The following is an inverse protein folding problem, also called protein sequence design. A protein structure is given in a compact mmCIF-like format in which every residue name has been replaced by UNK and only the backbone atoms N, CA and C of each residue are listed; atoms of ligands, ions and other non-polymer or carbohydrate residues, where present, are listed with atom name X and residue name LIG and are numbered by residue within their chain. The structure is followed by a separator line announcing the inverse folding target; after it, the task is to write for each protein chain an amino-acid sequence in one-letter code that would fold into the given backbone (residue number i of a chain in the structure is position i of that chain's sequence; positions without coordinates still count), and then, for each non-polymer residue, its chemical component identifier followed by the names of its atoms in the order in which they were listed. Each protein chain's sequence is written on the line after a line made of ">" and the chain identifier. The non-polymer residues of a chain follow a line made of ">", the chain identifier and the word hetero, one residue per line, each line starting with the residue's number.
data_IF_978492752048
#
_entry.id   IF_978492752048
#
_cell.length_a   1.000
_cell.length_b   1.000
_cell.length_c   1.000
_cell.angle_alpha   90.00
_cell.angle_beta   90.00
_cell.angle_gamma   90.00
#
_symmetry.space_group_name_H-M   'P 1'
#
loop_
_entity.id
_entity.type
_entity.pdbx_description
1 polymer ?
#
# COMPACT_ATOMS: atom_id res chain seq x y z
N UNK A 1 -20.56 -69.15 35.31
CA UNK A 1 -20.30 -67.82 34.76
C UNK A 1 -20.88 -66.60 35.16
N UNK A 2 -19.49 -66.24 35.92
CA UNK A 2 -19.25 -64.93 36.36
C UNK A 2 -17.88 -64.74 36.78
N UNK A 3 -16.89 -65.90 36.79
CA UNK A 3 -15.43 -64.79 37.28
C UNK A 3 -14.59 -65.40 36.43
N UNK A 4 -14.78 -65.10 35.24
CA UNK A 4 -13.93 -65.00 34.27
C UNK A 4 -13.62 -63.86 33.53
N UNK A 5 -14.67 -62.36 33.70
CA UNK A 5 -14.33 -60.85 33.32
C UNK A 5 -13.72 -59.95 34.21
N UNK A 6 -13.09 -60.57 35.54
CA UNK A 6 -12.46 -59.62 36.31
C UNK A 6 -11.01 -59.83 36.07
N UNK A 7 -10.03 -60.92 35.61
CA UNK A 7 -8.84 -61.38 35.24
C UNK A 7 -8.65 -60.62 33.75
N UNK A 8 -9.99 -60.94 32.55
CA UNK A 8 -9.27 -59.75 31.55
C UNK A 8 -8.65 -58.10 31.53
N UNK A 9 -9.31 -57.80 33.09
CA UNK A 9 -9.28 -56.44 32.98
C UNK A 9 -8.22 -56.04 33.73
N UNK A 10 -7.88 -56.85 34.50
CA UNK A 10 -6.30 -56.41 35.33
C UNK A 10 -5.48 -56.56 34.49
N UNK A 11 -4.66 -57.85 33.04
CA UNK A 11 -4.18 -57.93 32.01
C UNK A 11 -3.98 -56.74 30.83
N UNK A 12 -5.24 -55.90 30.78
CA UNK A 12 -5.29 -54.71 29.96
C UNK A 12 -4.61 -53.19 30.87
N UNK A 13 -4.94 -53.79 32.18
CA UNK A 13 -4.14 -52.42 32.38
C UNK A 13 -2.24 -52.07 32.90
N UNK A 14 -2.29 -53.41 32.79
CA UNK A 14 -0.85 -53.57 32.81
C UNK A 14 -0.20 -53.60 31.14
N UNK A 15 -0.83 -53.02 30.47
CA UNK A 15 0.24 -53.13 29.66
C UNK A 15 0.08 -51.35 28.56
N UNK A 16 -0.60 -50.75 29.20
CA UNK A 16 -0.39 -49.06 29.01
C UNK A 16 0.20 -48.59 29.63
N UNK A 17 1.55 -49.16 30.24
CA UNK A 17 2.47 -48.46 31.20
C UNK A 17 3.95 -48.64 30.65
N UNK A 18 4.41 -49.16 29.19
CA UNK A 18 5.02 -49.07 28.37
C UNK A 18 4.98 -48.11 27.30
N UNK A 19 4.75 -47.05 26.50
CA UNK A 19 4.60 -46.05 25.57
C UNK A 19 5.70 -45.42 26.07
N UNK A 20 6.94 -44.96 25.03
CA UNK A 20 8.37 -44.34 25.38
C UNK A 20 7.52 -43.21 25.58
N UNK A 21 7.42 -42.23 26.62
CA UNK A 21 6.92 -40.99 26.66
C UNK A 21 7.50 -40.16 26.19
N UNK A 22 7.26 -39.73 24.15
CA UNK A 22 8.26 -38.81 23.51
C UNK A 22 7.59 -37.60 24.41
N UNK A 23 8.01 -36.80 25.65
CA UNK A 23 7.91 -35.73 26.02
C UNK A 23 7.93 -34.56 24.78
N UNK A 24 6.91 -34.45 24.42
CA UNK A 24 7.01 -32.98 23.76
C UNK A 24 7.30 -31.97 24.74
N UNK A 25 8.42 -31.27 24.91
CA UNK A 25 9.06 -30.32 25.88
C UNK A 25 8.25 -29.01 25.61
N UNK A 26 7.73 -28.58 27.03
CA UNK A 26 6.88 -27.62 26.79
C UNK A 26 7.69 -25.93 26.05
N UNK A 27 6.94 -25.18 25.85
CA UNK A 27 7.53 -23.69 25.16
C UNK A 27 8.70 -23.59 26.37
N UNK A 28 8.42 -23.59 27.60
CA UNK A 28 9.56 -23.52 28.31
C UNK A 28 11.11 -23.45 28.33
N UNK A 29 11.34 -24.82 27.30
CA UNK A 29 12.69 -25.24 27.10
C UNK A 29 13.07 -24.47 25.99
N UNK A 30 12.65 -23.43 25.62
CA UNK A 30 13.14 -22.86 24.35
C UNK A 30 14.44 -21.49 24.74
N UNK A 31 15.02 -21.40 23.92
CA UNK A 31 16.19 -20.18 24.39
C UNK A 31 15.47 -18.65 24.36
N UNK A 32 15.47 -17.92 25.62
CA UNK A 32 14.53 -16.80 26.13
C UNK A 32 14.25 -15.72 24.79
N UNK A 33 15.43 -16.06 23.58
CA UNK A 33 15.11 -15.29 22.07
C UNK A 33 13.94 -15.85 21.11
N UNK A 34 13.35 -17.29 21.18
CA UNK A 34 12.35 -17.53 20.60
C UNK A 34 11.19 -17.81 21.72
N UNK A 35 11.24 -17.52 22.96
CA UNK A 35 10.12 -17.43 23.78
C UNK A 35 9.48 -15.71 23.32
N UNK A 36 10.34 -14.91 23.29
CA UNK A 36 9.97 -13.27 23.68
C UNK A 36 10.22 -12.87 22.20
N UNK A 37 10.14 -13.25 20.88
CA UNK A 37 9.96 -12.82 19.58
C UNK A 37 9.44 -11.50 19.30
N UNK A 38 8.41 -11.29 19.72
CA UNK A 38 8.10 -10.11 19.75
C UNK A 38 8.30 -8.50 20.46
N UNK A 39 9.33 -8.77 21.58
CA UNK A 39 10.41 -8.29 21.94
C UNK A 39 11.18 -7.73 21.48
N UNK A 40 11.74 -8.65 20.56
CA UNK A 40 13.05 -8.06 19.61
C UNK A 40 12.71 -7.58 18.48
N UNK A 41 13.05 -6.02 18.89
CA UNK A 41 12.71 -4.88 18.14
C UNK A 41 14.04 -4.11 18.18
N UNK A 42 14.52 -3.09 16.98
CA UNK A 42 15.54 -2.01 16.61
C UNK A 42 15.64 -1.48 18.17
N UNK A 43 14.45 -0.86 18.52
CA UNK A 43 14.22 -0.14 19.69
C UNK A 43 14.10 -0.75 21.29
N UNK A 44 13.85 -2.32 21.79
CA UNK A 44 14.39 -2.50 22.54
C UNK A 44 15.81 -3.52 23.01
N UNK A 45 16.10 -4.28 21.37
CA UNK A 45 17.06 -5.18 21.51
C UNK A 45 17.97 -5.03 19.93
N UNK A 46 18.59 -3.50 19.74
CA UNK A 46 18.95 -3.72 18.23
C UNK A 46 20.03 -4.41 18.20
N UNK A 47 20.90 -4.95 18.59
CA UNK A 47 21.91 -5.79 18.48
C UNK A 47 21.53 -7.26 18.44
N UNK A 48 20.41 -7.71 18.70
CA UNK A 48 19.96 -9.08 18.53
C UNK A 48 18.59 -8.99 17.35
N UNK A 49 18.29 -7.94 16.84
CA UNK A 49 17.22 -7.45 15.71
C UNK A 49 18.42 -7.38 14.45
N UNK A 50 19.24 -6.47 14.61
CA UNK A 50 20.48 -6.77 13.03
C UNK A 50 21.21 -7.79 13.29
N UNK A 51 21.54 -8.64 13.75
CA UNK A 51 22.29 -10.07 13.73
C UNK A 51 21.36 -10.68 12.98
N UNK A 52 19.81 -11.09 13.71
CA UNK A 52 18.95 -12.04 12.96
C UNK A 52 18.58 -11.35 11.37
N UNK A 53 18.38 -9.91 11.38
CA UNK A 53 17.89 -9.27 10.28
C UNK A 53 19.47 -9.70 9.05
N UNK A 54 20.65 -9.35 9.77
CA UNK A 54 21.77 -9.50 8.87
C UNK A 54 21.87 -11.11 8.42
N UNK A 55 21.74 -12.31 9.32
CA UNK A 55 21.88 -13.66 9.14
C UNK A 55 19.96 -14.20 7.73
N UNK A 56 19.20 -12.89 8.00
CA UNK A 56 18.66 -13.48 6.52
C UNK A 56 18.76 -12.44 5.39
N UNK A 57 19.30 -11.19 5.11
CA UNK A 57 19.98 -10.67 4.25
C UNK A 57 21.15 -11.50 3.87
N UNK A 58 22.08 -12.03 4.53
CA UNK A 58 23.08 -13.12 4.12
C UNK A 58 22.48 -14.21 3.11
N UNK A 59 21.53 -15.25 4.21
CA UNK A 59 20.64 -16.08 3.57
C UNK A 59 20.35 -16.03 2.02
N UNK A 60 19.34 -15.13 2.24
CA UNK A 60 18.87 -14.25 1.15
C UNK A 60 19.82 -13.97 -0.13
N UNK A 61 20.53 -13.69 0.33
CA UNK A 61 22.16 -12.95 -0.56
C UNK A 61 22.82 -14.53 -1.36
N UNK A 62 23.23 -15.33 -0.88
CA UNK A 62 23.38 -16.37 -0.79
C UNK A 62 22.72 -17.76 -1.74
N UNK A 63 21.17 -17.42 -1.75
CA UNK A 63 20.33 -17.89 -2.37
C UNK A 63 20.90 -17.00 -3.59
N UNK A 64 20.44 -16.24 -3.72
CA UNK A 64 20.32 -15.20 -5.03
C UNK A 64 21.67 -15.47 -6.07
N UNK A 65 22.87 -15.59 -4.81
CA UNK A 65 23.88 -15.40 -5.74
C UNK A 65 24.26 -17.21 -6.54
N UNK A 66 23.75 -18.10 -5.56
CA UNK A 66 23.68 -19.34 -6.07
C UNK A 66 22.93 -19.71 -7.34
N UNK A 67 21.62 -19.08 -7.14
CA UNK A 67 20.61 -18.82 -8.71
C UNK A 67 21.68 -18.03 -9.90
N UNK A 68 22.18 -16.92 -9.17
CA UNK A 68 23.07 -16.10 -10.61
C UNK A 68 24.18 -17.23 -10.94
N UNK A 69 24.90 -18.26 -10.50
CA UNK A 69 26.17 -18.85 -10.64
C UNK A 69 25.22 -19.83 -11.38
N UNK A 70 24.22 -20.54 -10.80
CA UNK A 70 23.33 -21.43 -11.76
C UNK A 70 22.79 -21.29 -13.57
N UNK A 71 23.08 -19.60 -13.28
CA UNK A 71 22.23 -19.47 -14.44
C UNK A 71 23.03 -17.63 -15.07
N UNK A 72 24.26 -17.77 -14.70
CA UNK A 72 25.16 -16.91 -14.82
C UNK A 72 25.12 -16.32 -16.33
N UNK A 73 25.24 -17.43 -17.54
CA UNK A 73 25.48 -17.31 -18.66
C UNK A 73 23.90 -15.93 -18.81
N UNK A 74 22.96 -16.54 -18.41
CA UNK A 74 21.14 -16.20 -18.78
C UNK A 74 21.23 -14.52 -18.02
N UNK A 75 22.51 -14.20 -17.13
CA UNK A 75 22.60 -13.03 -16.55
C UNK A 75 23.21 -12.36 -16.91
N UNK A 76 24.24 -12.80 -17.36
CA UNK A 76 25.22 -11.65 -18.46
C UNK A 76 24.60 -11.74 -19.59
N UNK A 77 23.90 -12.07 -20.23
CA UNK A 77 22.97 -11.64 -21.48
C UNK A 77 21.63 -10.63 -20.91
N UNK A 78 21.35 -11.23 -20.24
CA UNK A 78 20.44 -10.30 -19.99
C UNK A 78 20.79 -8.30 -19.19
N UNK A 79 22.07 -8.73 -18.96
CA UNK A 79 22.91 -7.52 -18.03
C UNK A 79 23.10 -6.86 -19.21
N UNK A 80 23.93 -7.75 -20.54
CA UNK A 80 24.93 -6.76 -21.31
C UNK A 80 23.41 -6.65 -22.25
N UNK A 81 22.17 -6.78 -22.15
CA UNK A 81 20.94 -6.49 -23.22
C UNK A 81 20.79 -5.39 -22.88
N UNK A 82 20.85 -5.32 -21.19
CA UNK A 82 20.30 -3.56 -20.65
C UNK A 82 21.57 -2.64 -20.64
N UNK A 83 22.82 -3.07 -20.34
CA UNK A 83 23.81 -2.32 -19.78
C UNK A 83 24.39 -1.91 -21.88
N UNK A 84 24.26 -2.64 -22.58
CA UNK A 84 25.36 -2.19 -23.75
C UNK A 84 24.34 -0.74 -23.84
N UNK A 85 23.11 -0.67 -24.84
CA UNK A 85 22.67 0.34 -24.88
C UNK A 85 23.13 1.93 -24.16
N UNK A 86 23.42 1.91 -23.22
CA UNK A 86 24.15 2.87 -22.30
C UNK A 86 25.38 3.28 -23.40
N UNK A 87 26.12 2.25 -23.43
CA UNK A 87 27.59 2.72 -23.75
C UNK A 87 27.59 2.96 -25.80
N UNK A 88 26.54 2.52 -26.47
CA UNK A 88 26.73 2.82 -28.00
C UNK A 88 26.10 4.25 -28.02
N UNK A 89 26.83 5.23 -28.47
CA UNK A 89 26.13 6.13 -28.73
C UNK A 89 25.26 6.03 -30.12
N UNK A 90 23.85 6.36 -30.06
CA UNK A 90 22.85 6.84 -31.47
C UNK A 90 21.49 6.83 -31.21
N UNK A 91 20.55 6.44 -32.45
CA UNK A 91 19.79 7.21 -32.13
C UNK A 91 18.76 6.65 -31.35
N UNK A 92 18.80 5.48 -30.73
CA UNK A 92 18.27 5.28 -29.49
C UNK A 92 18.46 5.55 -28.00
N UNK A 93 19.56 6.43 -28.11
CA UNK A 93 19.78 7.20 -26.78
C UNK A 93 18.56 7.91 -26.26
N UNK A 94 18.09 8.74 -27.19
CA UNK A 94 16.44 9.18 -27.17
C UNK A 94 15.84 8.66 -26.76
N UNK A 95 15.62 7.66 -26.71
CA UNK A 95 14.24 6.53 -26.72
C UNK A 95 14.80 6.12 -25.14
N UNK A 96 15.84 6.03 -25.31
CA UNK A 96 16.13 4.84 -23.90
C UNK A 96 15.89 6.37 -22.70
N UNK A 97 16.52 7.58 -22.48
CA UNK A 97 16.11 8.50 -22.01
C UNK A 97 15.12 8.39 -21.49
N UNK A 98 13.65 8.81 -22.63
CA UNK A 98 12.37 8.75 -22.73
C UNK A 98 12.08 7.47 -21.76
N UNK A 99 12.69 6.60 -22.32
CA UNK A 99 12.07 5.05 -21.10
C UNK A 99 12.40 5.09 -20.07
N UNK A 100 13.65 5.38 -19.65
CA UNK A 100 14.29 6.19 -18.20
C UNK A 100 13.07 7.13 -17.40
N UNK A 101 12.83 8.00 -18.27
CA UNK A 101 12.27 9.00 -17.57
C UNK A 101 10.63 8.63 -17.61
N UNK A 102 10.00 7.48 -18.02
CA UNK A 102 8.90 6.67 -17.69
C UNK A 102 8.39 5.97 -16.74
N UNK A 103 10.00 4.86 -16.58
CA UNK A 103 10.13 4.55 -15.21
C UNK A 103 10.26 5.36 -14.09
N UNK A 104 10.69 6.26 -14.17
CA UNK A 104 10.74 7.16 -13.21
C UNK A 104 9.64 7.64 -13.02
N UNK A 105 8.91 8.05 -13.66
CA UNK A 105 7.55 8.22 -13.50
C UNK A 105 6.37 7.76 -12.79
N UNK A 106 6.36 6.34 -13.67
CA UNK A 106 5.62 5.80 -13.01
C UNK A 106 5.90 4.73 -11.74
N UNK A 107 7.10 5.04 -11.56
CA UNK A 107 8.03 4.67 -9.72
C UNK A 107 7.62 5.25 -9.29
N UNK A 108 7.66 6.75 -8.98
CA UNK A 108 7.22 8.02 -8.16
C UNK A 108 5.61 7.96 -7.74
N UNK A 109 4.81 7.76 -9.07
CA UNK A 109 3.23 7.36 -8.70
C UNK A 109 2.86 6.57 -7.46
N UNK A 110 3.44 5.45 -8.19
CA UNK A 110 3.16 4.19 -7.30
C UNK A 110 3.98 4.13 -6.18
N UNK A 111 4.92 4.69 -5.53
CA UNK A 111 5.77 4.99 -4.67
C UNK A 111 4.80 5.82 -3.77
N UNK A 112 4.79 6.60 -3.88
CA UNK A 112 3.42 7.46 -3.56
C UNK A 112 2.35 6.83 -2.97
N UNK A 113 1.79 6.09 -4.03
CA UNK A 113 0.63 5.38 -3.65
C UNK A 113 1.06 4.66 -2.86
N UNK A 114 1.98 3.72 -2.78
CA UNK A 114 2.45 2.83 -1.33
C UNK A 114 2.88 3.36 0.04
N UNK A 115 2.95 4.63 -0.16
CA UNK A 115 3.53 5.46 0.92
C UNK A 115 2.16 6.03 1.49
N UNK A 116 1.10 6.11 0.86
CA UNK A 116 -0.10 7.08 1.24
C UNK A 116 -0.90 5.84 2.28
N UNK A 117 -1.16 4.44 2.18
CA UNK A 117 -1.74 2.95 2.45
C UNK A 117 -0.62 2.62 3.84
N UNK A 118 0.79 2.91 4.14
CA UNK A 118 1.01 2.59 5.11
C UNK A 118 1.85 3.59 5.82
N UNK A 119 1.23 5.27 5.38
CA UNK A 119 1.79 5.58 6.77
C UNK A 119 0.85 6.25 7.88
N UNK A 120 -0.46 6.05 8.17
CA UNK A 120 -1.44 6.32 9.06
C UNK A 120 -2.48 5.94 9.09
N UNK A 121 -3.29 5.10 7.72
CA UNK A 121 -4.58 4.35 7.72
C UNK A 121 -5.40 5.46 7.09
N UNK A 122 -4.85 6.93 6.99
CA UNK A 122 -5.45 8.06 6.35
C UNK A 122 -4.86 8.51 5.30
N UNK A 123 -5.34 7.52 4.07
CA UNK A 123 -4.58 7.87 2.92
C UNK A 123 -5.36 8.67 1.86
N UNK A 124 -6.37 9.28 2.40
CA UNK A 124 -6.79 10.94 2.28
C UNK A 124 -5.80 12.14 1.82
N UNK A 125 -5.14 12.07 3.32
CA UNK A 125 -3.95 12.99 3.28
C UNK A 125 -3.19 13.43 2.30
N UNK A 126 -2.59 11.76 2.21
CA UNK A 126 -1.51 12.32 1.16
C UNK A 126 -1.69 12.01 -0.66
N UNK A 127 -3.50 11.88 -0.57
CA UNK A 127 -4.14 12.65 -1.68
C UNK A 127 -4.35 13.57 -2.00
N UNK A 128 -4.98 14.08 -1.44
CA UNK A 128 -4.90 16.28 -0.69
C UNK A 128 -3.66 16.74 -0.95
N UNK A 129 -2.54 16.14 -0.55
CA UNK A 129 -0.84 16.75 -0.72
C UNK A 129 -0.42 16.63 -2.31
N UNK A 130 -0.71 15.41 -2.96
CA UNK A 130 0.41 15.20 -3.63
C UNK A 130 -0.45 14.66 -5.08
N UNK A 131 -1.35 14.42 -4.98
CA UNK A 131 -2.70 13.64 -6.40
C UNK A 131 -3.36 14.52 -6.73
N UNK A 132 -4.26 15.05 -5.80
CA UNK A 132 -4.98 16.18 -5.62
C UNK A 132 -4.69 17.48 -6.33
N UNK A 133 -3.49 17.98 -5.17
CA UNK A 133 -2.82 19.38 -6.10
C UNK A 133 -2.49 19.32 -7.16
N UNK A 134 -1.74 18.12 -8.18
CA UNK A 134 -2.06 17.94 -9.29
C UNK A 134 -2.55 17.86 -10.00
N UNK A 135 -3.54 17.31 -9.99
CA UNK A 135 -4.91 17.52 -10.90
C UNK A 135 -5.62 18.77 -10.73
N UNK A 136 -5.83 19.29 -9.55
CA UNK A 136 -6.24 20.63 -9.48
C UNK A 136 -5.44 21.33 -10.47
N UNK A 137 -4.20 21.42 -10.03
CA UNK A 137 -3.22 22.52 -11.41
C UNK A 137 -3.09 21.91 -12.97
N UNK A 138 -3.68 20.92 -13.15
CA UNK A 138 -3.80 20.67 -14.71
C UNK A 138 -5.29 21.11 -14.85
N UNK A 139 -6.33 20.70 -13.89
CA UNK A 139 -7.54 21.38 -14.03
C UNK A 139 -7.84 23.24 -14.67
N UNK A 140 -7.16 23.23 -13.54
CA UNK A 140 -7.38 25.31 -13.58
C UNK A 140 -6.81 25.53 -14.70
N UNK A 141 -5.33 25.12 -15.04
CA UNK A 141 -4.71 25.30 -16.34
C UNK A 141 -5.37 25.31 -17.76
N UNK A 142 -5.73 24.14 -17.72
CA UNK A 142 -6.67 23.55 -18.85
C UNK A 142 -7.68 24.34 -19.26
N UNK A 143 -8.67 24.47 -17.94
CA UNK A 143 -9.98 25.42 -18.42
C UNK A 143 -9.13 27.27 -18.67
N UNK A 144 -7.93 27.57 -17.98
CA UNK A 144 -7.65 28.65 -18.19
C UNK A 144 -7.21 29.39 -19.84
N UNK A 145 -6.17 27.98 -20.54
CA UNK A 145 -5.89 28.19 -21.93
C UNK A 145 -7.26 27.55 -22.49
N UNK A 146 -7.88 27.10 -22.32
CA UNK A 146 -9.27 26.23 -22.68
C UNK A 146 -8.61 24.99 -23.96
N UNK A 147 -7.01 24.84 -23.34
CA UNK A 147 -6.42 23.56 -23.90
C UNK A 147 -5.84 22.79 -23.37
N UNK A 148 -5.73 21.30 -22.94
CA UNK A 148 -5.08 20.56 -22.27
C UNK A 148 -3.10 21.19 -22.14
N UNK A 149 -2.80 21.49 -21.22
CA UNK A 149 -1.75 22.45 -20.90
C UNK A 149 -0.58 21.10 -21.26
N UNK A 150 0.45 21.81 -22.65
CA UNK A 150 2.17 20.71 -22.99
C UNK A 150 2.81 20.93 -21.29
N UNK A 151 3.70 19.60 -21.27
CA UNK A 151 4.79 19.49 -20.10
C UNK A 151 5.94 19.65 -20.51
N UNK A 152 6.74 20.19 -20.23
CA UNK A 152 7.75 20.35 -20.59
C UNK A 152 8.83 20.21 -19.83
N UNK A 153 10.16 19.36 -20.37
CA UNK A 153 10.51 19.12 -21.15
C UNK A 153 9.51 18.36 -21.85
N UNK A 154 9.18 17.40 -21.35
CA UNK A 154 8.39 16.04 -21.65
C UNK A 154 7.11 15.74 -20.51
N UNK A 155 6.06 15.13 -20.62
CA UNK A 155 5.18 14.60 -19.76
C UNK A 155 5.22 13.85 -18.70
N UNK A 156 6.86 12.82 -19.07
CA UNK A 156 7.30 12.06 -18.32
C UNK A 156 8.32 12.68 -17.04
N UNK A 157 9.36 14.04 -17.56
CA UNK A 157 10.00 14.61 -16.86
C UNK A 157 9.30 16.43 -16.64
N UNK A 158 8.17 16.46 -16.05
CA UNK A 158 7.63 17.56 -15.80
C UNK A 158 8.05 18.90 -14.45
N UNK A 159 8.72 19.65 -15.69
CA UNK A 159 9.27 20.62 -15.18
C UNK A 159 8.08 22.19 -14.81
N UNK A 160 7.38 22.12 -15.96
CA UNK A 160 6.95 23.56 -15.89
C UNK A 160 5.33 23.59 -17.01
N UNK A 161 4.55 24.18 -17.05
CA UNK A 161 3.75 23.91 -18.34
C UNK A 161 4.21 25.12 -19.27
N UNK A 162 4.17 24.58 -20.58
CA UNK A 162 4.11 25.82 -21.30
C UNK A 162 3.26 26.60 -21.46
N UNK A 163 3.83 27.69 -22.45
CA UNK A 163 2.54 28.73 -22.89
C UNK A 163 1.33 28.62 -23.44
N UNK A 164 0.18 29.01 -22.87
CA UNK A 164 -0.88 28.61 -23.33
C UNK A 164 -1.46 28.77 -25.39
N UNK A 165 -1.53 28.01 -25.96
CA UNK A 165 -2.20 28.09 -26.98
C UNK A 165 -2.97 29.38 -27.65
N UNK A 166 -2.18 30.07 -28.88
CA UNK A 166 -3.11 31.20 -29.22
C UNK A 166 -4.40 30.79 -29.65
N UNK A 167 -4.23 29.26 -30.50
CA UNK A 167 -5.36 29.09 -31.66
C UNK A 167 -6.31 27.70 -31.16
N UNK A 168 -6.98 28.07 -30.45
CA UNK A 168 -8.18 27.34 -29.82
C UNK A 168 -9.72 27.32 -30.13
N UNK A 169 -9.60 26.15 -31.15
CA UNK A 169 -10.63 26.02 -31.80
C UNK A 169 -11.89 25.25 -31.26
N UNK A 170 -11.69 24.49 -30.21
CA UNK A 170 -12.54 23.28 -29.58
C UNK A 170 -12.36 23.82 -28.14
N UNK A 171 -13.75 24.31 -27.40
CA UNK A 171 -13.30 24.09 -25.94
C UNK A 171 -12.90 22.98 -24.94
N UNK A 172 -12.41 22.94 -24.05
CA UNK A 172 -11.89 21.82 -23.02
C UNK A 172 -12.83 21.42 -22.58
N UNK A 173 -13.32 20.27 -22.37
CA UNK A 173 -14.27 19.30 -22.02
C UNK A 173 -13.57 18.40 -20.53
N UNK A 174 -14.75 18.09 -19.66
CA UNK A 174 -14.25 17.39 -18.71
C UNK A 174 -13.83 16.58 -18.61
N UNK A 175 -14.59 15.67 -19.81
CA UNK A 175 -13.61 14.16 -20.08
C UNK A 175 -11.96 14.65 -20.43
N UNK A 176 -12.19 15.45 -21.47
CA UNK A 176 -10.35 15.61 -21.85
C UNK A 176 -9.45 15.63 -20.79
N UNK A 177 -9.90 16.56 -19.70
CA UNK A 177 -9.06 16.16 -18.37
C UNK A 177 -8.87 15.47 -17.90
N UNK A 178 -10.42 14.73 -17.76
CA UNK A 178 -10.27 13.34 -16.56
C UNK A 178 -9.39 12.19 -17.88
N UNK A 179 -9.46 12.27 -18.57
CA UNK A 179 -8.07 11.28 -19.37
C UNK A 179 -6.95 11.60 -19.41
N UNK A 180 -6.52 13.33 -19.27
CA UNK A 180 -5.01 13.66 -19.50
C UNK A 180 -4.58 13.40 -17.95
N UNK A 181 -5.31 13.15 -16.33
CA UNK A 181 -4.68 13.02 -15.33
C UNK A 181 -5.16 11.16 -15.32
N UNK A 182 -5.91 10.50 -15.71
CA UNK A 182 -5.74 8.99 -15.92
C UNK A 182 -4.99 8.30 -15.36
N UNK A 183 -3.83 8.56 -15.52
CA UNK A 183 -2.62 7.42 -15.74
C UNK A 183 -1.71 7.85 -14.32
N UNK A 184 -1.70 9.23 -14.01
CA UNK A 184 -0.79 9.57 -12.84
C UNK A 184 -2.42 9.21 -11.38
N UNK A 185 -3.33 9.05 -11.48
CA UNK A 185 -4.60 8.76 -10.79
C UNK A 185 -4.10 7.19 -10.75
N UNK A 186 -4.30 6.00 -11.93
CA UNK A 186 -4.16 5.10 -11.72
C UNK A 186 -2.87 4.65 -11.34
N UNK A 187 -2.10 4.81 -11.80
CA UNK A 187 -0.25 4.48 -11.12
C UNK A 187 -0.70 4.68 -9.28
N UNK A 188 -1.00 5.57 -9.26
CA UNK A 188 -1.76 5.98 -7.47
C UNK A 188 -1.77 5.21 -6.62
N UNK A 189 -2.99 4.44 -7.69
CA UNK A 189 -4.38 3.97 -6.89
C UNK A 189 -3.84 2.49 -6.56
N UNK A 190 -2.74 2.15 -7.99
CA UNK A 190 -1.95 0.76 -8.30
C UNK A 190 -0.96 0.75 -6.74
N UNK A 191 -0.47 1.89 -6.95
CA UNK A 191 0.54 1.99 -5.41
C UNK A 191 -0.37 1.63 -3.91
N UNK A 192 -1.61 2.17 -4.24
CA UNK A 192 -2.14 2.32 -2.91
C UNK A 192 -2.42 0.96 -3.03
N UNK A 193 -2.63 0.20 -3.89
CA UNK A 193 -3.06 -1.65 -3.44
C UNK A 193 -2.05 -2.49 -3.28
N UNK A 194 -1.12 -2.08 -3.81
CA UNK A 194 0.34 -2.64 -2.66
C UNK A 194 0.73 -2.58 -1.77
N UNK A 195 0.23 -1.36 -0.97
CA UNK A 195 0.52 -0.56 0.11
C UNK A 195 -0.43 -1.44 1.31
N UNK A 196 -1.81 -1.96 0.57
CA UNK A 196 -2.58 -2.76 1.43
C UNK A 196 -2.14 -4.09 1.77
N UNK A 197 -1.07 -4.86 0.71
CA UNK A 197 -0.80 -6.50 1.00
C UNK A 197 -0.73 -6.80 1.75
N UNK A 198 0.66 -5.96 3.07
CA UNK A 198 0.94 -6.19 4.35
C UNK A 198 -0.16 -7.10 5.21
N UNK A 199 -1.63 -6.66 5.81
CA UNK A 199 -2.37 -7.33 6.38
C UNK A 199 -2.54 -8.20 6.11
N UNK A 200 -2.41 -8.65 4.39
CA UNK A 200 -3.20 -10.00 3.64
C UNK A 200 -2.29 -11.43 4.43
N UNK A 201 -1.03 -11.03 3.78
CA UNK A 201 0.34 -11.58 4.26
C UNK A 201 0.35 -12.23 5.61
N UNK A 202 0.25 -11.15 6.48
CA UNK A 202 0.52 -11.22 7.77
C UNK A 202 -0.65 -12.40 8.73
N UNK A 203 -2.16 -11.88 8.25
CA UNK A 203 -2.96 -12.69 8.62
C UNK A 203 -2.60 -14.01 7.98
N UNK A 204 -2.48 -14.73 6.39
CA UNK A 204 -1.77 -15.39 5.61
C UNK A 204 -1.18 -16.61 6.56
N UNK A 205 0.40 -15.83 6.97
CA UNK A 205 1.53 -16.39 7.75
C UNK A 205 0.82 -16.83 8.90
N UNK A 206 0.08 -15.84 10.02
CA UNK A 206 -0.39 -16.37 11.28
C UNK A 206 -1.54 -17.88 11.29
N UNK A 207 -2.37 -17.31 10.19
CA UNK A 207 -3.10 -19.10 9.74
C UNK A 207 -2.52 -20.06 9.77
N UNK A 208 -1.79 -20.00 8.63
CA UNK A 208 -0.60 -21.28 8.52
C UNK A 208 0.59 -21.83 9.65
N UNK A 209 0.51 -20.98 10.67
CA UNK A 209 1.10 -21.25 12.25
C UNK A 209 0.23 -21.39 12.96
N UNK A 210 -0.94 -21.97 13.00
CA UNK A 210 -2.58 -21.15 14.38
C UNK A 210 -2.17 -20.93 15.10
N UNK A 211 -1.74 -19.80 14.86
CA UNK A 211 -1.77 -18.30 15.96
C UNK A 211 -3.24 -17.64 15.12
N UNK A 212 -3.87 -17.24 16.55
CA UNK A 212 -4.74 -16.89 16.55
C UNK A 212 -4.25 -15.08 16.23
N UNK A 213 -5.09 -14.44 15.49
CA UNK A 213 -5.18 -13.12 15.11
C UNK A 213 -5.89 -11.66 15.80
N UNK A 214 -5.80 -11.14 16.45
CA UNK A 214 -6.59 -10.55 17.63
C UNK A 214 -7.70 -9.70 16.99
N UNK A 215 -7.71 -8.99 15.89
CA UNK A 215 -8.65 -8.78 15.17
C UNK A 215 -9.89 -9.67 15.23
N UNK A 216 -9.28 -10.81 14.42
CA UNK A 216 -10.34 -12.07 14.32
C UNK A 216 -11.05 -12.76 15.51
N UNK A 217 -10.32 -12.52 16.66
CA UNK A 217 -11.08 -12.69 18.27
C UNK A 217 -12.24 -11.71 18.56
N UNK A 218 -11.48 -10.39 18.59
CA UNK A 218 -12.55 -9.18 18.89
C UNK A 218 -13.82 -9.50 18.01
N UNK A 219 -14.41 -9.79 16.20
CA UNK A 219 -15.14 -10.47 15.82
C UNK A 219 -16.13 -11.36 16.69
N UNK A 220 -15.49 -12.34 16.83
CA UNK A 220 -16.18 -13.61 17.69
C UNK A 220 -16.56 -13.69 19.13
N UNK A 221 -15.89 -12.55 19.71
CA UNK A 221 -16.45 -11.61 21.24
C UNK A 221 -17.48 -10.95 21.26
N UNK A 222 -17.68 -9.76 19.83
CA UNK A 222 -18.53 -9.10 19.26
C UNK A 222 -19.89 -10.05 19.06
N UNK A 223 -19.78 -11.12 19.00
CA UNK A 223 -20.98 -11.88 18.88
C UNK A 223 -22.84 -11.34 19.04
N UNK A 224 -22.72 -10.99 20.39
CA UNK A 224 -23.89 -10.05 20.80
C UNK A 224 -23.67 -8.27 21.06
N UNK A 225 -23.00 -7.69 20.41
CA UNK A 225 -22.86 -6.36 19.83
C UNK A 225 -23.84 -6.00 18.64
N UNK A 226 -24.74 -4.93 19.37
CA UNK A 226 -25.60 -4.51 18.15
C UNK A 226 -25.23 -3.56 17.43
N UNK A 227 -24.53 -2.53 17.93
CA UNK A 227 -23.23 -1.58 17.00
C UNK A 227 -23.34 -1.79 15.32
N UNK A 228 -23.75 -1.15 14.24
CA UNK A 228 -23.64 -0.74 13.06
C UNK A 228 -22.35 -1.60 12.37
N UNK A 229 -21.12 -1.05 13.18
CA UNK A 229 -19.68 -1.40 12.91
C UNK A 229 -19.91 -2.86 12.74
N UNK A 230 -20.19 -3.49 14.63
CA UNK A 230 -20.04 -4.74 14.47
C UNK A 230 -20.76 -5.73 13.88
N UNK A 231 -22.26 -5.65 13.00
CA UNK A 231 -23.18 -5.75 11.98
C UNK A 231 -22.02 -5.67 10.72
N UNK A 232 -21.26 -4.62 10.37
CA UNK A 232 -20.75 -4.48 9.03
C UNK A 232 -19.92 -5.63 8.93
N UNK A 233 -18.61 -5.53 9.77
CA UNK A 233 -18.00 -6.69 10.32
C UNK A 233 -18.24 -8.35 9.77
N UNK A 234 -19.21 -8.61 10.74
CA UNK A 234 -19.80 -9.88 10.45
C UNK A 234 -20.67 -10.01 9.06
N UNK A 235 -21.16 -9.16 8.44
CA UNK A 235 -22.07 -9.12 6.84
C UNK A 235 -20.77 -9.40 5.85
N UNK A 236 -19.23 -8.55 6.08
CA UNK A 236 -18.19 -8.74 5.19
C UNK A 236 -17.39 -10.24 5.87
N UNK A 237 -17.06 -10.94 6.95
CA UNK A 237 -16.84 -11.95 7.14
C UNK A 237 -17.56 -12.80 6.59
N UNK A 238 -18.60 -12.75 6.55
CA UNK A 238 -19.44 -13.87 6.34
C UNK A 238 -19.69 -13.96 4.80
N UNK A 239 -20.07 -12.97 4.39
CA UNK A 239 -19.82 -12.72 2.34
C UNK A 239 -18.06 -12.97 1.92
N UNK A 240 -17.14 -12.88 2.54
CA UNK A 240 -16.08 -12.98 2.18
C UNK A 240 -15.65 -14.82 1.67
N UNK A 241 -16.22 -15.51 2.37
CA UNK A 241 -16.20 -17.18 2.43
C UNK A 241 -17.04 -17.18 0.96
N UNK A 242 -17.96 -16.17 0.87
CA UNK A 242 -18.94 -16.48 -0.30
C UNK A 242 -18.60 -16.23 -1.83
N UNK A 243 -18.55 -15.20 -1.55
CA UNK A 243 -17.87 -13.99 -3.01
C UNK A 243 -16.75 -13.28 -2.63
N UNK A 244 -15.96 -14.11 -2.13
CA UNK A 244 -14.52 -13.01 -1.73
C UNK A 244 -14.29 -12.06 -2.39
N UNK A 245 -13.88 -12.57 -3.94
CA UNK A 245 -14.17 -11.63 -4.92
C UNK A 245 -14.43 -10.10 -4.90
N UNK A 246 -15.66 -10.48 -4.91
CA UNK A 246 -16.77 -9.34 -5.35
C UNK A 246 -16.79 -8.44 -3.64
N UNK A 247 -17.16 -8.97 -2.26
CA UNK A 247 -16.72 -8.38 -1.15
C UNK A 247 -15.39 -7.87 -0.91
N UNK A 248 -14.36 -8.06 -1.33
CA UNK A 248 -13.11 -7.44 -0.90
C UNK A 248 -12.91 -5.93 -1.90
N UNK A 249 -13.73 -6.24 -3.77
CA UNK A 249 -13.74 -4.72 -4.38
C UNK A 249 -14.86 -3.73 -3.67
N UNK A 250 -15.55 -4.36 -3.61
CA UNK A 250 -17.23 -3.31 -2.33
C UNK A 250 -15.89 -2.70 -0.89
N UNK A 251 -15.39 -3.22 -0.75
CA UNK A 251 -14.39 -2.94 0.78
C UNK A 251 -12.65 -2.17 0.81
N UNK A 252 -12.62 -2.35 -0.95
CA UNK A 252 -11.44 -1.93 -1.16
C UNK A 252 -11.87 -0.74 -2.30
N UNK A 253 -13.48 -0.23 -2.54
CA UNK A 253 -13.87 0.81 -2.77
C UNK A 253 -14.23 1.61 -1.82
N UNK A 254 -14.35 1.60 -0.36
CA UNK A 254 -14.94 2.21 0.28
C UNK A 254 -13.45 3.01 1.70
N UNK A 255 -13.22 4.37 1.75
CA UNK A 255 -12.15 4.23 2.65
C UNK A 255 -11.93 3.63 4.26
N UNK A 256 -10.79 3.40 4.47
CA UNK A 256 -10.19 3.00 5.51
C UNK A 256 -11.04 2.88 6.72
N UNK A 257 -11.72 1.88 7.66
CA UNK A 257 -11.13 0.78 7.96
C UNK A 257 -11.82 -0.50 7.46
N UNK A 258 -12.83 -0.69 6.45
CA UNK A 258 -13.32 -2.20 6.39
C UNK A 258 -11.96 -2.68 5.28
N UNK A 259 -11.95 -2.17 4.52
CA UNK A 259 -10.47 -3.17 4.00
C UNK A 259 -9.29 -3.44 4.94
N UNK A 260 -9.07 -3.14 5.79
CA UNK A 260 -7.58 -3.90 6.16
C UNK A 260 -8.25 -4.71 7.16
N UNK A 261 -9.49 -4.77 7.40
CA UNK A 261 -10.16 -6.00 7.68
C UNK A 261 -10.65 -6.80 6.59
N UNK A 262 -10.72 -6.70 5.67
CA UNK A 262 -11.13 -7.43 4.60
C UNK A 262 -9.55 -8.52 4.43
N UNK A 263 -8.91 -7.37 4.07
CA UNK A 263 -7.17 -8.16 4.15
C UNK A 263 -6.52 -9.05 5.21
N UNK A 264 -7.24 -8.40 6.36
CA UNK A 264 -6.92 -9.91 7.30
C UNK A 264 -7.69 -11.16 6.94
N UNK A 265 -9.40 -10.80 6.91
CA UNK A 265 -10.19 -11.51 6.89
C UNK A 265 -9.75 -12.64 5.72
N UNK A 266 -8.98 -12.35 4.48
CA UNK A 266 -8.82 -12.48 3.38
C UNK A 266 -7.57 -13.81 3.85
N UNK A 267 -6.81 -13.10 4.11
CA UNK A 267 -5.45 -13.75 4.49
C UNK A 267 -5.65 -15.39 5.41
N UNK A 268 -6.28 -14.92 6.26
CA UNK A 268 -6.84 -16.00 7.29
C UNK A 268 -7.62 -17.35 6.61
N UNK A 269 -8.93 -16.76 6.04
CA UNK A 269 -9.66 -17.98 4.67
C UNK A 269 -8.77 -18.30 3.95
N UNK A 270 -7.78 -18.06 3.79
CA UNK A 270 -6.96 -18.52 2.77
C UNK A 270 -7.13 -18.31 1.35
N UNK A 271 -7.86 -17.20 1.10
CA UNK A 271 -8.31 -16.92 -0.52
C UNK A 271 -7.30 -16.52 -1.18
N UNK A 272 -7.10 -16.96 -2.40
CA UNK A 272 -6.32 -16.90 -3.31
C UNK A 272 -5.69 -15.29 -3.64
N UNK A 273 -4.33 -14.88 -3.62
CA UNK A 273 -3.99 -14.08 -3.88
C UNK A 273 -4.59 -13.02 -5.35
N UNK A 274 -4.43 -13.80 -6.48
CA UNK A 274 -5.11 -12.86 -7.47
C UNK A 274 -6.75 -12.31 -7.31
N UNK A 275 -7.70 -13.16 -6.24
CA UNK A 275 -9.14 -12.81 -5.91
C UNK A 275 -8.76 -11.81 -5.52
N UNK A 276 -8.02 -11.53 -4.21
CA UNK A 276 -7.79 -10.43 -3.56
C UNK A 276 -6.96 -9.30 -4.15
N UNK A 277 -5.71 -9.56 -4.78
CA UNK A 277 -4.87 -8.46 -5.26
C UNK A 277 -5.82 -7.96 -6.14
N UNK A 278 -6.91 -8.61 -6.89
CA UNK A 278 -7.41 -8.09 -8.89
C UNK A 278 -8.62 -7.61 -8.08
N UNK A 279 -9.34 -7.70 -7.24
CA UNK A 279 -10.45 -6.83 -6.36
C UNK A 279 -10.30 -5.65 -5.90
N UNK A 280 -9.05 -5.96 -5.00
CA UNK A 280 -8.09 -4.64 -4.32
C UNK A 280 -7.79 -3.71 -5.78
N UNK A 281 -7.00 -4.00 -6.28
CA UNK A 281 -6.37 -3.49 -7.71
C UNK A 281 -7.76 -2.49 -8.37
N UNK A 282 -8.64 -3.39 -8.47
CA UNK A 282 -9.88 -2.21 -9.45
C UNK A 282 -10.66 -1.20 -8.33
N UNK A 283 -10.64 -1.73 -6.81
CA UNK A 283 -11.45 -1.34 -6.20
C UNK A 283 -10.86 0.34 -5.83
N UNK A 284 -9.58 0.15 -5.60
CA UNK A 284 -8.55 1.09 -5.23
C UNK A 284 -8.23 2.26 -6.83
N UNK A 285 -7.62 1.44 -7.77
CA UNK A 285 -6.72 1.64 -8.50
C UNK A 285 -7.79 2.79 -9.45
N UNK A 286 -9.04 1.88 -9.89
CA UNK A 286 -10.04 2.25 -10.78
C UNK A 286 -11.11 2.80 -10.06
N UNK A 287 -12.15 2.19 -8.98
CA UNK A 287 -13.12 2.57 -8.52
C UNK A 287 -12.95 3.84 -7.69
N UNK A 288 -12.04 3.83 -6.50
CA UNK A 288 -11.90 4.81 -5.48
C UNK A 288 -10.96 6.26 -5.89
N UNK A 289 -10.08 5.82 -6.72
CA UNK A 289 -9.10 6.75 -7.06
C UNK A 289 -9.71 7.86 -8.26
N UNK A 290 -10.61 6.95 -9.10
CA UNK A 290 -11.26 7.94 -10.16
C UNK A 290 -12.45 8.85 -9.44
N UNK A 291 -13.33 8.39 -8.66
CA UNK A 291 -13.60 8.77 -7.68
C UNK A 291 -13.56 9.97 -7.17
N UNK A 292 -12.22 10.13 -6.59
CA UNK A 292 -11.61 11.32 -5.69
C UNK A 292 -11.20 12.02 -7.05
N UNK A 293 -10.60 11.25 -7.82
CA UNK A 293 -10.23 12.43 -9.47
C UNK A 293 -11.44 13.31 -9.69
N UNK A 294 -12.52 12.59 -10.17
CA UNK A 294 -14.01 13.49 -10.92
C UNK A 294 -14.29 14.87 -9.45
N UNK A 295 -13.93 14.01 -8.15
CA UNK A 295 -14.54 15.27 -7.33
C UNK A 295 -13.55 16.42 -7.08
N UNK A 296 -12.42 15.90 -7.78
CA UNK A 296 -11.18 17.56 -8.16
C UNK A 296 -11.79 17.99 -9.00
N UNK A 297 -11.45 17.33 -10.05
CA UNK A 297 -11.56 18.01 -11.31
C UNK A 297 -13.34 18.98 -11.44
N UNK A 298 -14.14 18.52 -10.82
CA UNK A 298 -15.47 19.03 -10.50
C UNK A 298 -15.30 20.26 -9.61
N UNK A 299 -14.63 20.05 -8.64
CA UNK A 299 -14.41 21.11 -7.50
C UNK A 299 -13.76 22.42 -8.08
N UNK A 300 -12.78 22.30 -9.15
CA UNK A 300 -11.78 23.54 -9.82
C UNK A 300 -12.21 22.91 -11.15
N UNK A 301 -13.54 22.78 -11.41
CA UNK A 301 -13.91 23.41 -12.77
C UNK A 301 -14.69 24.93 -12.29
N UNK A 302 -14.69 25.98 -13.30
CA UNK A 302 -14.73 27.40 -13.54
C UNK A 302 -16.27 27.37 -13.44
N UNK A 303 -17.17 26.69 -14.13
CA UNK A 303 -18.56 26.78 -13.86
C UNK A 303 -19.26 26.29 -12.44
N UNK A 304 -18.49 25.29 -12.09
CA UNK A 304 -18.36 24.67 -10.28
C UNK A 304 -18.43 25.75 -9.34
N UNK A 305 -16.93 26.37 -9.41
CA UNK A 305 -16.88 27.27 -8.53
C UNK A 305 -17.61 28.43 -8.79
N UNK A 306 -17.93 29.08 -9.49
CA UNK A 306 -18.90 30.02 -10.27
C UNK A 306 -20.59 29.90 -8.68
N UNK A 307 -20.69 28.68 -9.42
CA UNK A 307 -22.24 28.27 -9.07
C UNK A 307 -22.21 27.93 -7.59
N UNK A 308 -21.32 27.85 -7.07
CA UNK A 308 -20.74 27.30 -5.22
C UNK A 308 -20.51 28.57 -4.64
N UNK A 309 -19.63 29.42 -4.98
CA UNK A 309 -19.82 30.83 -4.84
C UNK A 309 -21.19 31.83 -4.64
N UNK A 310 -22.03 31.68 -5.97
CA UNK A 310 -22.83 32.33 -6.28
C UNK A 310 -24.29 31.68 -4.55
N UNK A 311 -24.02 30.43 -4.55
CA UNK A 311 -24.69 29.99 -3.63
C UNK A 311 -24.02 30.07 -2.14
N UNK A 312 -23.14 30.60 -1.80
CA UNK A 312 -22.35 30.45 -0.57
C UNK A 312 -22.87 32.20 -0.14
N UNK A 313 -22.64 33.05 -1.23
CA UNK A 313 -22.76 34.32 -1.19
C UNK A 313 -24.51 34.55 -0.95
N UNK A 314 -25.16 33.69 -1.20
CA UNK A 314 -26.41 33.84 -1.21
C UNK A 314 -26.98 33.37 -0.02
N UNK A 315 -26.47 32.40 0.61
CA UNK A 315 -26.43 31.59 2.27
C UNK A 315 -25.79 32.75 3.21
N UNK A 316 -24.65 33.60 2.62
CA UNK A 316 -23.72 34.39 3.88
C UNK A 316 -23.17 35.66 3.31
N UNK A 317 -24.45 36.43 3.42
CA UNK A 317 -23.87 37.56 2.55
C UNK A 317 -22.65 38.82 3.00
N UNK A 318 -21.96 38.11 4.38
CA UNK A 318 -20.93 39.23 5.02
C UNK A 318 -19.51 38.51 4.11
N UNK A 319 -19.97 37.71 3.41
CA UNK A 319 -18.42 36.75 2.70
C UNK A 319 -18.23 37.14 1.21
N UNK A 320 -19.52 38.26 0.79
CA UNK A 320 -19.27 38.61 -0.45
C UNK A 320 -18.21 39.07 -1.12
N UNK A 321 -17.47 38.86 -2.20
CA UNK A 321 -16.37 39.65 -2.29
C UNK A 321 -15.34 38.64 -1.62
N UNK A 322 -14.96 38.54 -0.18
CA UNK A 322 -13.86 38.47 -0.01
C UNK A 322 -13.43 37.05 -0.24
N UNK A 323 -14.61 35.79 -0.40
CA UNK A 323 -14.03 34.47 -0.37
C UNK A 323 -13.63 34.41 -1.92
N UNK A 324 -14.26 35.41 -3.25
CA UNK A 324 -14.04 35.19 -4.20
C UNK A 324 -12.45 35.91 -4.52
N UNK A 325 -12.48 37.11 -3.94
CA UNK A 325 -10.72 37.88 -3.84
C UNK A 325 -9.66 36.25 -3.40
N UNK A 326 -10.29 35.87 -1.92
CA UNK A 326 -9.03 34.46 -1.55
C UNK A 326 -9.22 33.62 -2.28
N UNK A 327 -10.24 33.09 -2.83
CA UNK A 327 -10.13 32.07 -4.19
C UNK A 327 -9.32 32.28 -5.47
N UNK A 328 -9.46 33.93 -5.71
CA UNK A 328 -8.58 34.22 -6.86
C UNK A 328 -7.14 34.44 -6.37
N UNK A 329 -6.70 34.60 -4.80
CA UNK A 329 -5.44 34.72 -4.51
C UNK A 329 -4.69 33.26 -4.28
N UNK A 330 -5.84 32.72 -3.77
CA UNK A 330 -5.18 31.29 -3.82
C UNK A 330 -5.24 30.52 -5.38
N UNK A 331 -5.73 30.63 -6.28
CA UNK A 331 -5.90 29.99 -7.98
C UNK A 331 -4.57 30.92 -8.65
N UNK A 332 -4.13 31.97 -8.21
CA UNK A 332 -2.95 32.64 -8.55
C UNK A 332 -1.53 31.99 -7.73
N UNK A 333 -1.51 31.99 -7.04
CA UNK A 333 -0.90 30.88 -6.41
C UNK A 333 -0.30 29.26 -6.57
N UNK A 334 -1.52 29.27 -6.91
CA UNK A 334 -1.85 27.29 -7.69
C UNK A 334 -1.13 27.66 -9.17
N UNK A 335 -1.55 28.44 -10.04
CA UNK A 335 -0.91 28.91 -11.51
C UNK A 335 0.66 29.30 -11.57
N UNK A 336 1.03 30.45 -10.46
CA UNK A 336 1.99 31.08 -10.82
C UNK A 336 3.62 29.83 -10.18
N UNK A 337 3.13 28.80 -9.74
CA UNK A 337 3.70 27.46 -9.65
C UNK A 337 4.85 27.27 -10.88
N UNK A 338 4.22 27.90 -12.24
CA UNK A 338 4.47 28.01 -13.41
C UNK A 338 6.43 28.09 -13.39
N UNK A 339 6.62 28.65 -12.62
CA UNK A 339 8.35 28.73 -12.08
C UNK A 339 8.58 27.66 -10.97
N UNK A 340 9.23 26.52 -11.69
CA UNK A 340 10.24 25.62 -10.12
C UNK A 340 11.23 26.48 -10.71
N UNK A 341 10.98 27.71 -10.10
CA UNK A 341 12.85 28.19 -9.84
C UNK A 341 13.23 27.81 -8.36
N UNK A 342 14.51 27.06 -8.83
CA UNK A 342 15.10 26.08 -7.29
C UNK A 342 15.00 27.77 -6.02
N UNK A 343 14.29 27.93 -5.79
CA UNK A 343 13.52 28.98 -4.54
C UNK A 343 13.45 27.94 -3.38
N UNK A 344 14.27 28.42 -2.63
CA UNK A 344 13.63 27.72 -1.11
C UNK A 344 12.08 27.26 -1.01
N UNK A 345 11.92 25.70 -1.00
CA UNK A 345 11.01 25.26 -0.31
C UNK A 345 9.67 25.91 0.65
N UNK A 346 8.71 26.13 0.57
CA UNK A 346 8.02 26.63 1.38
C UNK A 346 8.51 26.04 2.98
N UNK A 347 8.81 26.62 3.71
CA UNK A 347 8.80 25.96 5.40
C UNK A 347 7.79 24.85 5.33
N UNK A 348 6.68 25.10 5.50
CA UNK A 348 5.55 23.91 5.27
C UNK A 348 5.99 22.65 4.37
N UNK A 349 6.72 23.12 3.17
CA UNK A 349 6.82 22.17 2.41
C UNK A 349 8.41 21.05 2.95
N UNK A 350 9.00 22.04 3.13
CA UNK A 350 10.42 21.30 3.43
C UNK A 350 10.02 20.54 5.28
N UNK A 351 8.67 20.96 5.82
CA UNK A 351 8.85 20.36 7.16
C UNK A 351 8.07 18.58 6.71
N UNK A 352 7.33 19.38 5.60
CA UNK A 352 6.68 18.01 5.20
C UNK A 352 7.36 16.70 4.34
N UNK A 353 8.35 17.35 3.75
CA UNK A 353 9.42 16.67 2.85
C UNK A 353 10.49 15.60 4.37
N UNK A 354 10.33 16.10 5.39
CA UNK A 354 10.93 15.55 6.69
C UNK A 354 10.05 14.54 7.11
N UNK A 355 8.98 15.00 7.29
CA UNK A 355 8.03 14.04 7.94
C UNK A 355 7.54 12.71 7.20
N UNK A 356 7.56 12.93 6.06
CA UNK A 356 7.78 11.63 4.76
C UNK A 356 9.27 11.02 5.34
N UNK A 357 9.98 11.40 5.37
CA UNK A 357 11.26 11.01 5.74
C UNK A 357 11.12 9.96 6.65
N UNK A 358 11.02 11.01 7.88
CA UNK A 358 10.74 10.26 9.29
C UNK A 358 9.74 9.33 8.89
N UNK A 359 8.62 8.70 8.47
CA UNK A 359 7.50 7.86 8.09
C UNK A 359 8.19 6.86 7.22
N UNK A 360 9.00 7.07 5.94
CA UNK A 360 9.94 5.76 5.39
C UNK A 360 11.06 5.47 6.19
N UNK A 361 11.17 6.07 7.05
CA UNK A 361 12.30 5.51 7.79
C UNK A 361 11.73 5.15 8.95
N UNK A 362 10.49 4.93 9.65
CA UNK A 362 9.90 4.54 10.30
C UNK A 362 9.37 2.89 9.82
N UNK A 363 9.09 3.10 8.19
CA UNK A 363 8.47 2.01 7.55
C UNK A 363 9.58 1.16 7.44
N UNK A 364 11.11 1.39 7.19
CA UNK A 364 12.71 0.50 7.19
C UNK A 364 12.39 0.00 8.00
N UNK A 365 11.97 0.57 9.46
CA UNK A 365 13.19 0.29 10.87
C UNK A 365 11.96 -0.76 11.27
N UNK A 366 10.21 -0.61 10.93
CA UNK A 366 9.45 -1.57 10.96
C UNK A 366 9.94 -2.95 10.21
N UNK A 367 10.38 -2.69 8.59
CA UNK A 367 10.36 -4.24 7.77
C UNK A 367 12.03 -4.81 8.67
N UNK A 368 12.46 -4.10 8.76
CA UNK A 368 13.68 -4.91 9.80
C UNK A 368 13.68 -5.66 10.99
N UNK A 369 12.40 -5.27 11.90
CA UNK A 369 11.54 -6.07 12.40
C UNK A 369 11.17 -6.88 12.38
N UNK A 370 10.26 -6.70 11.29
CA UNK A 370 9.30 -7.47 11.08
C UNK A 370 10.04 -9.20 10.29
N UNK A 371 11.62 -8.76 9.45
CA UNK A 371 12.16 -9.73 9.11
C UNK A 371 13.08 -10.67 9.91
N UNK A 372 13.28 -9.72 10.92
CA UNK A 372 14.19 -10.40 12.07
C UNK A 372 13.55 -11.41 12.75
N UNK A 373 11.86 -10.68 13.44
CA UNK A 373 11.47 -11.52 13.62
C UNK A 373 10.68 -12.75 13.36
N UNK A 374 10.56 -13.02 11.83
CA UNK A 374 9.58 -13.71 10.74
C UNK A 374 10.69 -14.53 11.06
N UNK A 375 12.09 -14.40 10.75
CA UNK A 375 13.34 -15.93 11.04
C UNK A 375 12.94 -16.58 12.13
N UNK A 376 12.88 -15.65 13.44
CA UNK A 376 12.98 -16.15 14.46
C UNK A 376 11.45 -17.28 14.58
N UNK A 377 10.31 -17.01 14.02
CA UNK A 377 9.23 -17.88 14.15
C UNK A 377 9.84 -19.09 13.46
N UNK A 378 10.60 -18.82 11.97
CA UNK A 378 10.50 -19.47 11.18
C UNK A 378 11.48 -21.04 12.44
N UNK A 379 12.76 -20.39 12.76
CA UNK A 379 13.65 -21.41 13.44
C UNK A 379 12.64 -22.10 14.60
N UNK A 380 12.06 -21.15 15.24
CA UNK A 380 10.90 -21.77 16.50
C UNK A 380 10.15 -22.73 15.70
N UNK A 381 9.13 -22.73 14.58
CA UNK A 381 9.16 -23.64 14.24
C UNK A 381 9.22 -24.74 13.63
N UNK A 382 10.71 -24.68 12.98
CA UNK A 382 11.83 -26.10 12.30
C UNK A 382 12.47 -26.65 13.84
N UNK A 383 12.31 -25.98 15.05
CA UNK A 383 12.85 -26.80 15.96
C UNK A 383 11.55 -27.45 16.89
N UNK A 384 10.18 -26.78 16.34
CA UNK A 384 9.20 -27.52 16.81
C UNK A 384 9.00 -29.01 16.11
N UNK A 385 8.71 -28.75 14.61
CA UNK A 385 8.90 -30.31 13.73
C UNK A 385 9.92 -31.11 13.68
N UNK A 386 11.12 -30.89 14.24
CA UNK A 386 12.45 -31.85 14.37
C UNK A 386 12.10 -32.58 15.71
N UNK A 387 11.47 -31.99 16.55
CA UNK A 387 11.06 -32.67 17.65
C UNK A 387 9.80 -33.99 17.79
N UNK A 388 9.32 -33.60 17.36
CA UNK A 388 8.01 -35.03 16.23
C UNK A 388 8.22 -35.77 15.99
#
# INVERSE_FOLDING_TARGET
>A
MGKNKQQQHQQQKKNESKQPNKQVKKLDDLPYEYQHVQDITLFKHPLYTIKYFMIVVFNNIMIALKFILKYWYIVLILAGIIIAPYHIEGPHSEKLQEFEDILYFMGYWILLGVASSIGLGTGLHTFVLYLGPWIAKVTMVAYQCNAIPDMVPSKWNFKHFAECPKNVERDITFFDILMSVQFEAFLWGFGTALGELPPYFVAKAAAASAKKVEELEEIDHEKNDNSLMARTKRVIYNNLQKYGFITVLICASIPNPLFDLAGITCGHFGIPFMVFFGATCIGKSIIKTHLQMIFVILMFSQQTIERLLSVIEDIIPSLRGTLSEMLEKNKRTLTISQDIEEGDKPLVAQLWDYFIILMISYFLLSTVNSLAQGYLEEQKQEMQKKKK
#
